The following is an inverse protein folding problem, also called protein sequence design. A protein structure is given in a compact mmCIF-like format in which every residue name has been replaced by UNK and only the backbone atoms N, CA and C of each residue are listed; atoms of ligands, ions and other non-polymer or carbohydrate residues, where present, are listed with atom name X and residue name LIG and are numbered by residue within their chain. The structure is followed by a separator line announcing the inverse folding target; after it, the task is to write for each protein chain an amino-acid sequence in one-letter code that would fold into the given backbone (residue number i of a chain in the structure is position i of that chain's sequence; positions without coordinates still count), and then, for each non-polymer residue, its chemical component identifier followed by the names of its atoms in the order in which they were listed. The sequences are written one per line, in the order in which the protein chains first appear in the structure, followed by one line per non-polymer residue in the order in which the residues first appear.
data_IF_263820455695
#
_entry.id   IF_263820455695
#
_cell.length_a   1.000
_cell.length_b   1.000
_cell.length_c   1.000
_cell.angle_alpha   90.00
_cell.angle_beta   90.00
_cell.angle_gamma   90.00
#
_symmetry.space_group_name_H-M   'P 1'
#
loop_
_entity.id
_entity.type
_entity.pdbx_description
1 polymer ?
#
# COMPACT_ATOMS: atom_id res chain seq x y z
N UNK A 1 15.56 -30.87 2.72
CA UNK A 1 14.90 -30.04 2.44
C UNK A 1 14.69 -28.93 3.02
N UNK A 2 14.49 -27.83 1.76
CA UNK A 2 14.48 -26.54 2.53
C UNK A 2 13.11 -26.13 3.02
N UNK A 3 13.63 -25.28 3.76
CA UNK A 3 11.77 -25.00 4.47
C UNK A 3 10.97 -24.08 3.36
N UNK A 4 10.10 -24.30 3.78
CA UNK A 4 9.14 -23.91 2.45
C UNK A 4 9.30 -22.67 2.35
N UNK A 5 9.07 -21.38 1.64
CA UNK A 5 8.64 -20.35 1.90
C UNK A 5 7.66 -19.94 2.91
N UNK A 6 8.01 -18.58 3.30
CA UNK A 6 6.96 -17.85 4.43
C UNK A 6 5.94 -17.48 3.08
N UNK A 7 4.66 -17.80 3.61
CA UNK A 7 3.75 -17.16 3.08
C UNK A 7 2.70 -16.99 3.89
N UNK A 8 2.07 -15.88 3.05
CA UNK A 8 0.93 -15.04 3.55
C UNK A 8 -0.67 -15.81 2.86
N UNK A 9 -1.02 -16.48 4.15
CA UNK A 9 -2.29 -17.45 3.52
C UNK A 9 -3.48 -16.94 4.15
N UNK A 10 -3.50 -15.72 4.47
CA UNK A 10 -4.61 -14.60 4.62
C UNK A 10 -5.11 -15.04 5.74
N UNK A 11 -4.40 -15.69 7.03
CA UNK A 11 -5.01 -15.84 8.21
C UNK A 11 -4.15 -15.00 9.33
N UNK A 12 -3.49 -14.56 8.67
CA UNK A 12 -2.47 -13.99 10.06
C UNK A 12 -2.06 -12.45 9.15
N UNK A 13 -2.35 -11.18 10.19
CA UNK A 13 -1.90 -9.74 9.22
C UNK A 13 -0.48 -9.57 9.17
N UNK A 14 -0.45 -9.21 7.92
CA UNK A 14 0.92 -8.72 7.98
C UNK A 14 1.04 -6.96 8.04
N UNK A 15 2.40 -6.94 8.58
CA UNK A 15 3.00 -5.23 8.71
C UNK A 15 3.79 -4.91 7.64
N UNK A 16 3.52 -3.99 6.83
CA UNK A 16 4.06 -3.93 5.20
C UNK A 16 4.45 -2.09 5.93
N UNK A 17 5.86 -1.59 5.09
CA UNK A 17 6.22 -0.74 5.34
C UNK A 17 6.82 -0.29 4.27
N UNK A 18 6.70 0.77 3.93
CA UNK A 18 7.20 1.38 2.46
C UNK A 18 7.48 2.88 2.43
N UNK A 19 8.73 3.16 1.85
CA UNK A 19 9.60 4.06 2.27
C UNK A 19 9.86 4.71 0.95
N UNK A 20 10.23 6.29 0.57
CA UNK A 20 10.28 6.57 -0.62
C UNK A 20 12.10 6.75 -0.08
N UNK A 21 12.60 7.18 -1.47
CA UNK A 21 13.73 6.79 -1.85
C UNK A 21 14.21 8.37 -1.40
N UNK A 22 15.65 8.10 -0.89
CA UNK A 22 16.28 8.99 0.15
C UNK A 22 16.13 10.01 -0.28
N UNK A 23 15.92 10.97 0.34
CA UNK A 23 15.55 12.37 -0.05
C UNK A 23 14.12 12.92 -1.01
N UNK A 24 13.72 12.06 -0.80
CA UNK A 24 12.22 12.23 -1.88
C UNK A 24 10.69 11.65 -0.92
N UNK A 25 9.90 12.31 -0.87
CA UNK A 25 8.60 12.08 -0.05
C UNK A 25 7.39 11.41 -1.20
N UNK A 26 6.93 10.47 -0.09
CA UNK A 26 5.87 10.03 -1.05
C UNK A 26 4.79 10.98 -1.49
N UNK A 27 4.16 11.35 0.01
CA UNK A 27 3.03 12.13 -0.51
C UNK A 27 2.99 13.42 0.12
N UNK A 28 3.57 14.15 -1.82
CA UNK A 28 3.87 15.61 -1.36
C UNK A 28 3.01 16.64 -0.37
N UNK A 29 1.61 16.55 -0.65
CA UNK A 29 0.65 17.34 -0.61
C UNK A 29 -0.70 16.53 0.44
N UNK A 30 -1.68 17.26 0.99
CA UNK A 30 -2.93 16.63 1.43
C UNK A 30 -3.57 15.76 0.24
N UNK A 31 -3.82 16.32 -0.78
CA UNK A 31 -4.84 15.71 -1.72
C UNK A 31 -3.95 14.17 -2.35
N UNK A 32 -2.27 14.56 -2.10
CA UNK A 32 -1.63 13.26 -2.46
C UNK A 32 -2.31 11.91 -1.26
N UNK A 33 -2.34 12.45 0.08
CA UNK A 33 -2.75 11.44 1.08
C UNK A 33 -4.00 10.62 1.14
N UNK A 34 -4.95 12.05 0.47
CA UNK A 34 -6.63 11.28 0.58
C UNK A 34 -6.22 10.23 -0.61
N UNK A 35 -5.68 10.90 -2.13
CA UNK A 35 -5.72 9.85 -2.70
C UNK A 35 -5.58 8.00 -2.65
N UNK A 36 -4.59 8.35 -1.63
CA UNK A 36 -3.99 7.28 -1.90
C UNK A 36 -4.75 6.26 -0.88
N UNK A 37 -5.26 7.01 0.44
CA UNK A 37 -5.79 6.51 1.28
C UNK A 37 -7.23 5.64 0.59
N UNK A 38 -8.05 6.60 -0.49
CA UNK A 38 -8.72 6.21 -1.36
C UNK A 38 -8.46 4.80 -2.44
N UNK A 39 -7.36 4.84 -2.84
CA UNK A 39 -7.26 4.38 -3.83
C UNK A 39 -6.70 2.73 -3.62
N UNK A 40 -5.82 2.61 -1.98
CA UNK A 40 -5.65 1.56 -1.32
C UNK A 40 -6.66 1.07 -0.86
N UNK A 41 -7.97 1.35 -0.06
CA UNK A 41 -9.12 1.29 0.20
C UNK A 41 -10.34 0.22 -0.66
N UNK A 42 -10.21 1.03 -1.93
CA UNK A 42 -10.90 0.67 -2.82
C UNK A 42 -10.22 -0.35 -3.52
N UNK A 43 -8.56 -0.82 -4.50
CA UNK A 43 -8.12 -1.87 -4.28
C UNK A 43 -8.09 -2.85 -3.15
N UNK A 44 -7.79 -2.66 -2.03
CA UNK A 44 -8.14 -3.81 -1.11
C UNK A 44 -9.15 -4.42 -0.76
N UNK A 45 -9.94 -3.68 -0.98
CA UNK A 45 -11.70 -4.20 -1.56
C UNK A 45 -12.06 -5.22 -3.08
N UNK A 46 -11.62 -4.67 -3.58
CA UNK A 46 -11.27 -5.32 -4.72
C UNK A 46 -10.56 -6.79 -4.62
N UNK A 47 -9.65 -6.79 -4.48
CA UNK A 47 -8.46 -7.96 -4.00
C UNK A 47 -8.90 -8.93 -2.76
N UNK A 48 -10.04 -8.61 -1.81
CA UNK A 48 -10.04 -9.27 -1.07
C UNK A 48 -9.34 -9.20 0.18
N UNK A 49 -8.48 -8.26 0.15
CA UNK A 49 -7.45 -7.77 1.53
C UNK A 49 -8.30 -6.77 2.94
N UNK A 50 -8.06 -7.21 3.93
CA UNK A 50 -8.44 -6.42 4.87
C UNK A 50 -7.62 -5.66 5.39
N UNK A 51 -8.03 -4.41 5.70
CA UNK A 51 -6.53 -3.39 5.96
C UNK A 51 -7.42 -3.11 7.26
N UNK A 52 -6.73 -3.06 8.46
CA UNK A 52 -6.09 -3.24 10.19
C UNK A 52 -6.23 -1.81 10.63
N UNK A 53 -5.15 -1.28 9.53
CA UNK A 53 -4.38 -0.10 9.75
C UNK A 53 -3.82 0.51 9.05
N UNK A 54 -3.81 1.80 8.63
CA UNK A 54 -3.02 2.17 7.83
C UNK A 54 -2.76 3.84 8.83
N UNK A 55 -0.69 3.77 8.39
CA UNK A 55 -0.55 5.22 8.97
C UNK A 55 0.35 5.96 8.03
N UNK A 56 -0.09 6.92 7.23
CA UNK A 56 0.46 7.22 6.36
C UNK A 56 1.55 8.69 6.76
N UNK A 57 2.53 8.49 6.24
CA UNK A 57 3.14 10.22 6.61
C UNK A 57 3.87 10.36 5.37
N UNK A 58 4.57 11.75 4.85
CA UNK A 58 5.08 11.87 4.30
C UNK A 58 6.21 11.03 3.31
N UNK A 59 6.99 10.92 4.19
CA UNK A 59 8.07 9.76 3.27
C UNK A 59 7.52 8.37 3.24
N UNK A 60 7.17 8.17 4.16
CA UNK A 60 6.76 6.64 4.61
C UNK A 60 5.47 6.27 4.63
N UNK A 61 4.83 5.05 4.78
CA UNK A 61 3.80 4.27 5.20
C UNK A 61 3.82 3.01 5.83
N UNK A 62 3.08 3.21 7.12
CA UNK A 62 2.66 1.57 7.81
C UNK A 62 1.23 0.65 7.69
N UNK A 63 1.23 0.11 6.86
CA UNK A 63 0.00 -0.89 6.90
C UNK A 63 0.43 -2.22 7.34
N UNK A 64 -1.45 -2.16 8.05
CA UNK A 64 -1.21 -3.66 8.76
C UNK A 64 -2.57 -4.22 7.61
N UNK A 65 -2.07 -5.02 7.02
CA UNK A 65 -3.32 -5.87 6.52
C UNK A 65 -3.50 -7.45 6.51
N UNK A 66 -4.55 -7.57 6.06
CA UNK A 66 -4.90 -9.56 5.94
C UNK A 66 -5.33 -10.06 4.88
N UNK A 67 -4.70 -10.70 4.34
CA UNK A 67 -5.08 -11.29 2.61
C UNK A 67 -4.15 -11.91 2.23
N UNK A 68 -4.54 -12.56 0.76
CA UNK A 68 -3.41 -13.68 0.81
C UNK A 68 -2.17 -12.91 -0.10
N UNK A 69 -0.81 -13.63 0.06
CA UNK A 69 0.48 -12.52 -0.48
C UNK A 69 0.05 -11.89 -1.79
N UNK A 70 -0.52 -12.47 -2.77
CA UNK A 70 -0.89 -12.22 -4.36
C UNK A 70 -1.61 -11.10 -3.85
N UNK A 71 -2.76 -11.35 -3.44
CA UNK A 71 -3.99 -10.29 -3.42
C UNK A 71 -3.17 -8.99 -2.68
N UNK A 72 -2.40 -9.12 -1.50
CA UNK A 72 -2.27 -7.92 -0.94
C UNK A 72 -1.00 -7.39 -1.82
N UNK A 73 -0.22 -7.89 -2.58
CA UNK A 73 0.66 -7.30 -3.75
C UNK A 73 0.29 -6.70 -4.76
N UNK A 74 -0.60 -7.24 -5.23
CA UNK A 74 -1.39 -6.74 -6.13
C UNK A 74 -2.35 -5.53 -5.70
N UNK A 75 -3.16 -5.13 -4.80
CA UNK A 75 -3.62 -4.33 -4.01
C UNK A 75 -2.85 -3.17 -3.74
N UNK A 76 -1.25 -3.11 -2.92
CA UNK A 76 -0.64 -2.28 -3.05
C UNK A 76 0.00 -1.81 -4.30
N UNK A 77 0.42 -2.99 -5.04
CA UNK A 77 1.03 -2.13 -6.49
C UNK A 77 0.03 -1.27 -7.03
N UNK A 78 -1.44 -1.68 -7.51
CA UNK A 78 -2.08 -0.60 -8.28
C UNK A 78 -2.39 0.50 -7.21
N UNK A 79 -2.59 0.51 -6.04
CA UNK A 79 -2.33 1.58 -5.16
C UNK A 79 -1.42 2.81 -5.20
N UNK A 80 -0.25 2.19 -5.87
CA UNK A 80 1.37 2.72 -5.74
C UNK A 80 1.41 3.33 -7.25
N UNK A 81 0.44 2.52 -8.06
CA UNK A 81 0.10 3.24 -9.43
C UNK A 81 -0.52 4.40 -9.63
N UNK A 82 -1.23 4.28 -8.90
CA UNK A 82 -2.81 5.53 -8.65
C UNK A 82 -1.57 6.82 -8.01
N UNK A 83 -1.15 6.80 -7.06
CA UNK A 83 -0.13 7.63 -6.27
C UNK A 83 1.05 8.43 -7.47
N UNK A 84 1.55 7.24 -8.00
CA UNK A 84 2.75 7.33 -9.18
C UNK A 84 1.95 8.43 -10.09
N UNK A 85 0.75 8.16 -10.70
CA UNK A 85 0.01 8.85 -11.89
C UNK A 85 -0.36 10.48 -10.94
N UNK A 86 -0.83 10.04 -9.71
CA UNK A 86 -1.42 11.51 -9.45
C UNK A 86 -0.02 12.52 -8.86
N UNK A 87 1.11 12.28 -8.38
CA UNK A 87 2.33 12.69 -8.13
C UNK A 87 2.47 13.54 -9.81
N UNK A 88 2.50 12.29 -10.89
CA UNK A 88 2.59 12.95 -12.01
C UNK A 88 1.71 14.49 -12.39
N UNK A 89 0.55 14.21 -12.51
CA UNK A 89 -0.58 14.96 -12.81
C UNK A 89 -1.82 15.56 -12.12
N UNK A 90 -1.83 15.10 -10.74
CA UNK A 90 -2.53 15.48 -10.64
C UNK A 90 -2.89 17.00 -9.86
N UNK A 91 -1.94 17.75 -9.84
CA UNK A 91 -1.88 19.08 -9.23
C UNK A 91 -1.88 20.05 -10.27
N UNK A 92 -1.64 20.28 -11.03
CA UNK A 92 -1.47 20.56 -12.96
C UNK A 92 -2.78 20.93 -13.21
#
# INVERSE_FOLDING_TARGET
MARPPRRNDGTHPVHVLANAVAGDVLFPDDGAFAMFWDALGASATAHGVRVGQLCLMSTHYHLLAQGEAEALAAAIQRAHGKLAWYRNHGDR
#
